data_IF_427982396990
#
_entry.id   IF_427982396990
#
_cell.length_a   1.000
_cell.length_b   1.000
_cell.length_c   1.000
_cell.angle_alpha   90.00
_cell.angle_beta   90.00
_cell.angle_gamma   90.00
#
_symmetry.space_group_name_H-M   'P 1'
#
loop_
_entity.id
_entity.type
_entity.pdbx_description
1 polymer ?
#
# COMPACT_ATOMS: atom_id res chain seq x y z
N UNK A 1 66.70 -11.53 -28.83
CA UNK A 1 65.69 -11.83 -28.41
C UNK A 1 65.10 -10.78 -27.78
N UNK A 2 63.46 -10.39 -28.41
CA UNK A 2 62.79 -9.30 -28.61
C UNK A 2 61.83 -9.88 -27.95
N UNK A 3 61.25 -9.26 -26.44
CA UNK A 3 60.46 -9.55 -25.37
C UNK A 3 59.08 -8.45 -25.95
N UNK A 4 58.19 -9.36 -26.31
CA UNK A 4 56.88 -8.37 -26.76
C UNK A 4 56.00 -8.71 -25.52
N UNK A 5 55.82 -7.26 -24.64
CA UNK A 5 54.69 -6.88 -23.77
C UNK A 5 53.41 -6.93 -24.46
N UNK A 6 52.68 -8.21 -24.36
CA UNK A 6 51.50 -8.08 -24.31
C UNK A 6 50.19 -7.48 -23.28
N UNK A 7 49.91 -6.19 -23.40
CA UNK A 7 49.18 -5.11 -22.64
C UNK A 7 47.63 -5.68 -22.90
N UNK A 8 47.25 -5.64 -22.08
CA UNK A 8 46.05 -6.43 -21.75
C UNK A 8 45.29 -5.29 -21.70
N UNK A 9 43.84 -4.95 -22.05
CA UNK A 9 43.28 -3.45 -22.02
C UNK A 9 42.16 -4.03 -21.20
N UNK A 10 42.37 -3.66 -20.28
CA UNK A 10 41.19 -4.68 -19.76
C UNK A 10 39.76 -3.21 -20.05
N UNK A 11 38.53 -3.29 -20.20
CA UNK A 11 38.03 -2.41 -21.01
C UNK A 11 37.26 -2.72 -19.91
N UNK A 12 36.94 -1.65 -18.89
CA UNK A 12 35.61 -1.94 -17.84
C UNK A 12 34.91 -1.37 -18.45
N UNK A 13 33.51 -2.37 -19.07
CA UNK A 13 32.37 -2.05 -19.18
C UNK A 13 31.75 -1.82 -18.11
N UNK A 14 31.56 -0.46 -17.98
CA UNK A 14 30.66 0.45 -16.69
C UNK A 14 29.21 0.30 -17.22
N UNK A 15 28.61 -1.04 -16.79
CA UNK A 15 27.08 -1.04 -17.06
C UNK A 15 26.69 0.35 -16.61
N UNK A 16 26.39 1.35 -17.11
CA UNK A 16 25.69 2.76 -16.94
C UNK A 16 24.32 1.76 -16.58
N UNK A 17 23.69 1.54 -15.42
CA UNK A 17 22.33 1.76 -15.29
C UNK A 17 21.78 2.75 -15.49
N UNK A 18 20.92 2.52 -16.43
CA UNK A 18 19.79 3.81 -16.82
C UNK A 18 18.30 3.52 -15.45
N UNK A 19 19.31 4.21 -14.70
CA UNK A 19 18.32 4.24 -13.62
C UNK A 19 17.22 5.32 -14.44
N UNK A 20 15.89 4.35 -14.68
CA UNK A 20 14.97 5.28 -15.44
C UNK A 20 14.26 6.51 -14.34
N UNK A 21 14.53 7.16 -14.83
CA UNK A 21 13.78 8.39 -13.68
C UNK A 21 12.38 7.94 -12.79
N UNK A 22 12.61 7.60 -11.92
CA UNK A 22 11.22 6.64 -11.43
C UNK A 22 10.89 8.29 -10.88
N UNK A 23 9.87 8.69 -11.21
CA UNK A 23 9.15 10.59 -10.51
C UNK A 23 8.67 10.05 -9.48
N UNK A 24 8.99 10.58 -8.61
CA UNK A 24 8.18 11.23 -7.18
C UNK A 24 7.06 11.69 -7.19
N UNK A 25 6.06 11.02 -7.02
CA UNK A 25 4.76 11.85 -6.42
C UNK A 25 4.79 13.51 -5.74
N UNK A 26 3.63 14.08 -6.78
CA UNK A 26 3.85 15.89 -6.51
C UNK A 26 3.40 15.98 -4.82
N UNK A 27 2.39 15.43 -4.42
CA UNK A 27 1.36 15.48 -3.43
C UNK A 27 1.59 14.28 -2.36
N UNK A 28 1.79 15.26 -0.81
CA UNK A 28 1.62 13.96 0.06
C UNK A 28 0.39 13.10 0.01
N UNK A 29 0.46 11.93 0.37
CA UNK A 29 -0.65 10.68 0.51
C UNK A 29 -0.82 10.46 -1.32
N UNK A 30 0.06 10.44 -2.00
CA UNK A 30 -0.20 10.29 -3.22
C UNK A 30 0.68 8.84 -3.37
N UNK A 31 0.49 8.27 -4.09
CA UNK A 31 0.82 6.79 -4.47
C UNK A 31 1.16 6.58 -5.84
N UNK A 32 2.39 6.08 -6.34
CA UNK A 32 2.61 5.88 -7.64
C UNK A 32 3.03 4.59 -8.09
N UNK A 33 2.42 3.63 -8.67
CA UNK A 33 3.52 2.60 -8.87
C UNK A 33 4.31 2.58 -10.23
N UNK A 34 5.55 1.37 -10.43
CA UNK A 34 6.36 1.40 -10.81
C UNK A 34 6.37 0.24 -11.38
N UNK A 35 6.30 0.58 -12.65
CA UNK A 35 6.16 0.00 -14.09
C UNK A 35 7.46 -0.83 -14.30
N UNK A 36 7.54 -2.35 -15.46
CA UNK A 36 8.68 -3.03 -15.44
C UNK A 36 9.60 -2.07 -15.98
N UNK A 37 8.99 -1.10 -17.03
CA UNK A 37 9.77 -0.18 -18.22
C UNK A 37 10.69 1.00 -16.81
N UNK A 38 10.70 1.16 -15.93
CA UNK A 38 11.26 2.08 -14.64
C UNK A 38 9.74 3.12 -14.93
N UNK A 39 9.13 3.11 -15.57
CA UNK A 39 8.14 4.49 -15.83
C UNK A 39 6.99 4.57 -14.41
N UNK A 40 6.64 5.43 -13.92
CA UNK A 40 5.72 5.79 -13.12
C UNK A 40 4.26 6.07 -13.65
N UNK A 41 3.26 5.01 -12.59
CA UNK A 41 1.58 5.72 -12.86
C UNK A 41 1.03 6.07 -11.70
N UNK A 42 0.69 7.15 -11.70
CA UNK A 42 -0.18 7.93 -9.85
C UNK A 42 -1.65 6.73 -10.26
N UNK A 43 -1.63 5.89 -8.86
CA UNK A 43 -2.95 5.38 -8.60
C UNK A 43 -3.63 6.55 -8.28
N UNK A 44 -5.25 5.96 -8.72
CA UNK A 44 -6.33 6.93 -8.54
C UNK A 44 -6.49 6.98 -7.12
N UNK A 45 -7.27 7.97 -6.61
CA UNK A 45 -6.90 7.85 -5.14
C UNK A 45 -9.17 7.95 -4.82
N UNK A 46 -9.47 6.83 -4.08
CA UNK A 46 -10.63 6.46 -3.81
C UNK A 46 -11.35 7.14 -2.40
N UNK A 47 -12.30 7.84 -2.39
CA UNK A 47 -13.10 7.91 -0.75
C UNK A 47 -13.16 6.78 -0.07
N UNK A 48 -12.70 6.16 1.13
CA UNK A 48 -13.12 5.35 1.91
C UNK A 48 -14.15 5.69 2.98
N UNK A 49 -15.40 4.93 2.93
CA UNK A 49 -16.22 5.40 3.66
C UNK A 49 -16.26 3.95 4.90
N UNK A 50 -16.28 4.31 6.16
CA UNK A 50 -16.37 3.78 7.24
C UNK A 50 -18.06 3.29 7.90
N UNK A 51 -18.21 1.69 7.81
CA UNK A 51 -19.47 1.08 8.17
C UNK A 51 -18.93 0.31 9.67
N UNK A 52 -20.08 0.82 10.34
CA UNK A 52 -19.77 -0.13 11.54
C UNK A 52 -21.46 -1.13 11.27
N UNK A 53 -21.66 -2.33 11.61
CA UNK A 53 -22.31 -3.20 11.11
C UNK A 53 -22.61 -3.77 12.65
N UNK A 54 -23.72 -3.40 13.28
CA UNK A 54 -23.84 -3.96 14.74
C UNK A 54 -25.22 -4.73 14.82
N UNK A 55 -25.11 -6.30 15.51
CA UNK A 55 -26.32 -6.37 15.73
C UNK A 55 -27.35 -6.94 16.41
N UNK A 56 -28.01 -6.10 17.15
CA UNK A 56 -28.12 -5.17 18.69
C UNK A 56 -28.52 -3.71 18.36
N UNK A 57 -29.42 -3.14 19.28
CA UNK A 57 -29.81 -2.33 19.22
C UNK A 57 -28.98 -0.72 20.17
N UNK A 58 -27.59 -1.44 20.46
CA UNK A 58 -27.26 -0.48 21.38
C UNK A 58 -25.70 -0.46 21.18
N UNK A 59 -25.47 1.19 20.62
CA UNK A 59 -24.65 1.62 20.57
C UNK A 59 -24.45 3.14 21.49
N UNK A 60 -23.49 2.58 22.44
CA UNK A 60 -23.45 3.26 24.00
C UNK A 60 -22.43 3.41 23.38
N UNK A 61 -22.06 4.82 23.39
CA UNK A 61 -20.30 4.92 23.47
C UNK A 61 -20.31 5.42 25.30
N UNK A 62 -20.19 4.65 25.73
CA UNK A 62 -19.24 4.82 27.25
C UNK A 62 -18.15 4.14 27.51
N UNK A 63 -17.06 5.39 27.27
CA UNK A 63 -15.34 5.65 27.79
C UNK A 63 -15.11 4.80 27.29
N UNK A 64 -14.98 4.14 25.40
CA UNK A 64 -14.15 3.36 24.51
C UNK A 64 -14.41 2.22 25.04
N UNK A 65 -15.44 1.69 25.57
CA UNK A 65 -15.89 0.11 25.21
C UNK A 65 -16.88 -0.12 24.54
N UNK A 66 -16.90 -0.72 23.65
CA UNK A 66 -18.52 -1.64 22.75
C UNK A 66 -18.50 -2.51 23.42
N UNK A 67 -19.91 -2.51 24.20
CA UNK A 67 -21.01 -3.55 24.62
C UNK A 67 -21.97 -4.14 23.91
N UNK A 68 -21.10 -4.32 22.76
CA UNK A 68 -21.96 -5.46 21.75
C UNK A 68 -21.43 -5.26 20.53
N UNK A 69 -21.69 -7.12 20.31
CA UNK A 69 -20.96 -7.84 19.05
C UNK A 69 -21.00 -6.76 17.86
N UNK A 70 -20.07 -6.18 17.47
CA UNK A 70 -19.71 -5.06 16.30
C UNK A 70 -18.92 -5.30 15.17
N UNK A 71 -19.14 -5.35 14.15
CA UNK A 71 -17.82 -4.81 13.15
C UNK A 71 -17.85 -3.77 12.54
N UNK A 72 -16.60 -3.49 12.25
CA UNK A 72 -16.42 -1.72 12.14
C UNK A 72 -15.63 -2.72 10.15
N UNK A 73 -16.24 -1.87 9.27
CA UNK A 73 -15.18 -1.86 7.96
C UNK A 73 -15.20 -0.68 7.14
N UNK A 74 -14.07 -0.74 6.56
CA UNK A 74 -13.92 0.51 5.42
C UNK A 74 -14.58 0.24 4.70
N UNK A 75 -14.39 0.65 3.52
CA UNK A 75 -15.32 0.13 2.35
C UNK A 75 -15.15 1.30 1.25
N UNK A 76 -14.84 0.58 0.09
CA UNK A 76 -15.12 1.37 -1.17
C UNK A 76 -15.81 0.83 -2.46
N UNK A 77 -16.37 1.80 -3.12
CA UNK A 77 -17.53 1.66 -4.10
C UNK A 77 -17.02 1.05 -5.37
N UNK A 78 -17.97 0.77 -5.88
CA UNK A 78 -16.80 -0.59 -7.25
C UNK A 78 -16.75 -1.78 -6.52
N UNK A 79 -16.48 -2.77 -7.71
CA UNK A 79 -16.21 -4.12 -7.38
C UNK A 79 -14.30 -3.98 -7.86
N UNK A 80 -14.14 -3.38 -8.35
CA UNK A 80 -12.77 -3.47 -9.03
C UNK A 80 -12.23 -1.53 -8.93
N UNK A 81 -10.43 -1.62 -8.80
CA UNK A 81 -9.80 -0.48 -8.76
C UNK A 81 -9.62 -0.27 -10.46
N UNK A 82 -9.35 0.91 -10.62
CA UNK A 82 -9.35 1.30 -12.02
C UNK A 82 -7.99 0.65 -12.43
N UNK A 83 -7.07 0.84 -11.71
CA UNK A 83 -5.53 0.21 -12.06
C UNK A 83 -5.48 -1.23 -12.09
N UNK A 84 -4.76 -1.89 -13.18
CA UNK A 84 -4.96 -3.39 -13.15
C UNK A 84 -3.53 -3.75 -13.41
N UNK A 85 -2.58 -4.69 -12.71
CA UNK A 85 -1.57 -5.22 -12.40
C UNK A 85 -1.24 -6.16 -12.99
N UNK A 86 -0.61 -6.95 -13.65
CA UNK A 86 -0.29 -8.23 -14.01
C UNK A 86 0.81 -9.01 -13.25
N UNK A 87 1.41 -8.74 -12.68
CA UNK A 87 2.99 -9.45 -11.59
C UNK A 87 2.10 -9.27 -10.37
N UNK A 88 2.34 -10.17 -10.03
CA UNK A 88 2.48 -10.36 -8.12
C UNK A 88 3.30 -9.28 -7.31
N UNK A 89 4.67 -9.16 -7.93
CA UNK A 89 5.42 -8.47 -7.38
C UNK A 89 5.05 -6.49 -7.91
N UNK A 90 5.25 -5.95 -6.88
CA UNK A 90 4.55 -4.38 -7.15
C UNK A 90 5.36 -3.49 -6.39
N UNK A 91 6.13 -2.88 -7.07
CA UNK A 91 6.73 -1.63 -6.47
C UNK A 91 5.59 -0.48 -6.62
N UNK A 92 6.17 0.12 -5.45
CA UNK A 92 5.41 1.73 -4.98
C UNK A 92 6.23 2.32 -4.85
N UNK A 93 5.34 4.13 -5.04
CA UNK A 93 6.72 5.52 -4.57
C UNK A 93 5.06 5.44 -3.46
N UNK A 94 5.37 5.82 -1.67
CA UNK A 94 4.13 6.64 -1.33
C UNK A 94 4.91 7.81 -0.93
N UNK A 95 4.28 8.96 -1.30
CA UNK A 95 4.57 9.92 -0.91
C UNK A 95 4.09 10.48 0.73
N UNK A 96 4.42 10.78 1.60
CA UNK A 96 4.42 10.98 3.61
C UNK A 96 4.83 12.33 3.50
N UNK A 97 3.87 12.97 4.51
CA UNK A 97 4.07 13.96 5.19
C UNK A 97 5.59 14.42 6.09
N UNK A 98 5.97 13.25 6.67
CA UNK A 98 7.03 13.35 7.01
C UNK A 98 7.88 11.78 6.85
N UNK A 99 8.91 11.90 6.11
CA UNK A 99 9.89 11.21 5.72
C UNK A 99 10.34 10.19 7.36
N UNK A 100 10.95 10.88 8.28
CA UNK A 100 11.07 10.51 9.64
C UNK A 100 10.43 9.74 10.22
N UNK A 101 8.96 9.41 10.15
CA UNK A 101 8.42 8.74 10.61
C UNK A 101 8.18 7.11 10.17
N UNK A 102 8.65 6.01 11.02
CA UNK A 102 8.40 4.64 10.52
C UNK A 102 7.36 4.59 9.22
N UNK A 103 7.30 3.92 8.18
CA UNK A 103 6.54 3.53 7.29
C UNK A 103 5.86 2.43 7.49
N UNK A 104 5.87 1.15 8.61
CA UNK A 104 4.92 0.62 9.37
C UNK A 104 3.62 1.17 10.24
N UNK A 105 4.24 2.46 9.86
CA UNK A 105 3.09 3.04 11.24
C UNK A 105 1.97 3.67 10.29
N UNK A 106 2.78 4.94 9.53
CA UNK A 106 2.18 5.58 8.58
C UNK A 106 1.55 5.33 7.10
N UNK A 107 2.15 3.98 6.75
CA UNK A 107 1.87 3.24 5.46
C UNK A 107 0.84 1.97 5.82
N UNK A 108 -0.19 2.05 5.69
CA UNK A 108 -1.15 0.77 5.32
C UNK A 108 -1.49 0.08 3.84
N UNK A 109 -1.16 -1.00 3.47
CA UNK A 109 -1.83 -1.71 2.58
C UNK A 109 -2.45 -2.82 3.10
N UNK A 110 -3.73 -2.84 2.55
CA UNK A 110 -4.93 -3.84 2.28
C UNK A 110 -5.47 -4.91 1.26
N UNK A 111 -5.59 -5.93 1.64
CA UNK A 111 -6.01 -6.52 0.39
C UNK A 111 -7.89 -6.29 0.74
N UNK A 112 -8.25 -6.33 0.08
CA UNK A 112 -10.11 -5.89 -0.23
C UNK A 112 -10.93 -7.22 0.07
N UNK A 113 -11.67 -7.46 0.29
CA UNK A 113 -12.77 -8.20 -0.10
C UNK A 113 -13.95 -7.45 -0.82
N UNK A 114 -14.32 -8.13 -1.96
CA UNK A 114 -15.31 -8.10 -2.96
C UNK A 114 -16.71 -8.39 -2.35
N UNK A 115 -17.43 -7.47 -2.03
CA UNK A 115 -18.59 -7.61 -1.84
C UNK A 115 -19.81 -7.14 -2.59
N UNK A 116 -21.23 -7.45 -3.27
CA UNK A 116 -21.65 -7.03 -3.82
C UNK A 116 -21.06 -6.23 -4.94
N UNK A 117 -21.27 -5.01 -4.93
CA UNK A 117 -20.84 -3.96 -5.55
C UNK A 117 -19.93 -3.13 -4.78
N UNK A 118 -19.33 -3.26 -3.98
CA UNK A 118 -18.32 -2.40 -2.68
C UNK A 118 -16.91 -3.61 -2.27
N UNK A 119 -16.26 -2.87 -2.27
CA UNK A 119 -14.76 -3.63 -1.54
C UNK A 119 -14.89 -2.91 0.08
N UNK A 120 -14.50 -4.38 0.70
CA UNK A 120 -14.53 -3.80 2.19
C UNK A 120 -13.35 -4.39 2.58
N UNK A 121 -12.72 -3.59 4.10
CA UNK A 121 -11.67 -4.26 4.65
C UNK A 121 -12.24 -4.56 6.14
N UNK A 122 -12.41 -5.55 7.10
CA UNK A 122 -12.40 -5.65 8.42
C UNK A 122 -11.48 -4.65 9.11
N UNK A 123 -12.12 -3.72 10.07
CA UNK A 123 -10.97 -2.73 10.57
C UNK A 123 -10.65 -3.10 12.24
N UNK A 124 -11.51 -3.42 12.54
CA UNK A 124 -11.85 -4.20 13.71
C UNK A 124 -13.55 -4.47 13.99
N UNK A 125 -13.22 -5.73 15.13
CA UNK A 125 -14.57 -6.60 15.40
C UNK A 125 -14.51 -6.71 17.11
N UNK A 126 -15.58 -6.43 17.51
CA UNK A 126 -15.93 -6.46 18.64
C UNK A 126 -17.21 -7.47 19.68
N UNK A 127 -16.07 -8.32 20.91
CA UNK A 127 -17.42 -9.17 20.99
C UNK A 127 -17.87 -9.00 22.51
N UNK A 128 -18.66 -9.20 22.81
CA UNK A 128 -19.53 -9.38 24.26
C UNK A 128 -19.00 -9.56 25.33
N UNK A 129 -18.03 -10.26 25.04
CA UNK A 129 -17.10 -10.95 26.28
C UNK A 129 -15.38 -10.95 25.60
N UNK A 130 -15.00 -10.41 25.02
CA UNK A 130 -13.25 -10.91 24.18
C UNK A 130 -13.11 -8.96 23.88
N UNK A 131 -13.70 -8.08 24.18
CA UNK A 131 -13.15 -6.83 24.27
C UNK A 131 -13.07 -6.40 22.37
N UNK A 132 -12.12 -5.51 22.46
CA UNK A 132 -12.68 -4.81 20.66
C UNK A 132 -11.02 -5.62 20.47
N UNK A 133 -11.18 -6.09 19.16
CA UNK A 133 -9.97 -6.52 18.29
C UNK A 133 -9.87 -6.00 17.38
N UNK A 134 -8.86 -4.93 17.24
CA UNK A 134 -8.47 -4.21 16.15
C UNK A 134 -7.80 -5.15 15.06
N UNK A 135 -8.31 -5.43 14.09
CA UNK A 135 -7.97 -6.38 13.50
C UNK A 135 -6.18 -5.90 12.04
N UNK A 136 -6.28 -4.69 12.69
CA UNK A 136 -4.62 -3.84 11.80
C UNK A 136 -5.42 -2.37 11.78
N UNK A 137 -4.60 -2.15 12.05
CA UNK A 137 -4.88 -0.22 11.99
C UNK A 137 -4.09 0.59 11.14
N UNK A 138 -3.01 -0.83 10.47
CA UNK A 138 -1.95 -0.28 9.62
C UNK A 138 -1.76 -1.20 7.97
N UNK A 139 -2.89 -2.04 8.05
CA UNK A 139 -3.27 -3.01 6.97
C UNK A 139 -2.93 -4.11 7.32
N UNK A 140 -3.04 -4.90 6.43
CA UNK A 140 -2.90 -5.95 6.70
C UNK A 140 -1.62 -7.16 5.11
N UNK A 141 -0.82 -6.33 4.19
CA UNK A 141 0.14 -6.67 3.80
C UNK A 141 0.87 -6.58 4.05
N UNK A 142 2.26 -6.83 3.92
CA UNK A 142 3.36 -6.80 4.53
C UNK A 142 4.69 -6.25 2.99
N UNK A 143 5.46 -4.95 3.57
CA UNK A 143 5.91 -4.77 2.21
C UNK A 143 7.65 -4.58 2.99
N UNK A 144 8.64 -4.47 2.13
CA UNK A 144 9.80 -3.89 2.86
C UNK A 144 9.30 -1.70 2.41
N UNK A 145 10.43 -1.08 3.36
CA UNK A 145 10.28 0.30 2.97
C UNK A 145 11.94 0.87 3.01
N UNK A 146 11.80 1.56 1.64
CA UNK A 146 13.07 2.24 2.12
C UNK A 146 12.50 3.57 1.61
N UNK A 147 13.83 4.70 2.45
CA UNK A 147 13.60 6.33 2.15
C UNK A 147 13.88 6.11 0.27
N UNK A 148 13.07 7.18 -0.46
CA UNK A 148 12.89 7.39 -1.60
C UNK A 148 12.80 9.20 -1.83
N UNK A 149 13.92 9.35 -2.54
CA UNK A 149 13.73 11.20 -2.96
C UNK A 149 13.41 12.23 -1.68
N UNK A 150 13.12 12.77 -1.73
CA UNK A 150 12.84 13.95 -0.52
C UNK A 150 11.62 13.74 0.40
N UNK A 151 10.53 12.98 0.32
CA UNK A 151 9.48 12.47 1.53
C UNK A 151 8.75 11.39 1.14
N UNK A 152 9.22 10.32 0.38
CA UNK A 152 8.83 9.19 -0.31
C UNK A 152 9.53 8.17 0.45
N UNK A 153 8.90 6.87 0.61
CA UNK A 153 8.81 5.50 0.71
C UNK A 153 8.93 4.95 -0.68
N UNK A 154 10.18 4.12 -1.10
CA UNK A 154 10.18 3.21 -1.61
C UNK A 154 9.32 1.29 -1.47
N UNK A 155 8.37 1.06 -1.45
CA UNK A 155 7.66 0.35 -1.13
C UNK A 155 8.01 -1.25 -1.83
N UNK A 156 8.54 -2.27 -1.66
CA UNK A 156 8.52 -3.45 -2.58
C UNK A 156 7.57 -4.58 -1.51
N UNK A 157 6.58 -5.13 -2.63
CA UNK A 157 5.33 -5.98 -2.57
C UNK A 157 5.83 -7.49 -2.84
N UNK A 158 6.10 -8.44 -2.20
CA UNK A 158 6.15 -9.94 -3.39
C UNK A 158 5.10 -10.68 -2.64
N UNK A 159 4.59 -11.43 -4.00
CA UNK A 159 4.07 -12.49 -4.20
C UNK A 159 2.70 -12.30 -3.48
N UNK A 160 2.14 -10.79 -4.00
CA UNK A 160 0.47 -10.53 -3.80
C UNK A 160 -0.27 -11.46 -4.95
N UNK A 161 -1.34 -12.12 -3.99
CA UNK A 161 -2.44 -12.78 -4.57
C UNK A 161 -3.72 -11.80 -5.52
N UNK A 162 -3.87 -13.02 -6.61
CA UNK A 162 -5.26 -11.97 -7.19
C UNK A 162 -6.25 -11.12 -6.15
N UNK A 163 -6.42 -10.42 -6.64
CA UNK A 163 -7.00 -9.49 -5.75
C UNK A 163 -7.30 -7.97 -5.72
N UNK A 164 -7.99 -6.75 -4.77
CA UNK A 164 -8.56 -5.71 -5.01
C UNK A 164 -7.65 -5.20 -3.70
N UNK A 165 -6.48 -4.19 -3.90
CA UNK A 165 -5.72 -3.57 -3.42
C UNK A 165 -5.96 -1.98 -3.01
N UNK A 166 -5.36 -1.70 -1.39
CA UNK A 166 -5.46 0.33 -1.28
C UNK A 166 -3.99 0.24 -0.65
N UNK A 167 -3.89 1.04 -0.64
CA UNK A 167 -2.80 1.66 0.02
C UNK A 167 -3.16 2.93 0.69
N UNK A 168 -2.90 3.03 1.87
CA UNK A 168 -3.41 4.18 2.90
C UNK A 168 -2.24 4.77 3.33
N UNK A 169 -1.87 6.37 3.38
CA UNK A 169 -0.75 6.83 3.51
C UNK A 169 -1.06 8.11 4.11
N UNK A 170 -0.80 8.73 5.68
CA UNK A 170 -0.90 9.86 5.92
C UNK A 170 -2.65 10.16 6.45
N UNK A 171 -3.78 9.38 5.68
CA UNK A 171 -5.11 10.01 5.54
C UNK A 171 -5.78 8.48 5.32
N UNK A 172 -6.46 8.47 6.94
CA UNK A 172 -7.36 6.87 6.33
C UNK A 172 -8.81 7.03 5.47
N UNK A 173 -9.08 7.82 5.50
CA UNK A 173 -10.07 8.40 4.48
C UNK A 173 -10.21 8.51 3.36
N UNK A 174 -8.80 8.38 2.77
CA UNK A 174 -8.82 7.92 1.15
C UNK A 174 -7.54 6.82 1.54
N UNK A 175 -7.54 6.08 -0.25
CA UNK A 175 -7.24 5.30 -0.57
C UNK A 175 -6.27 4.96 -1.71
N UNK A 176 -4.97 4.99 -2.08
CA UNK A 176 -4.66 4.86 -3.61
C UNK A 176 -5.21 3.22 -4.14
N UNK A 177 -5.84 3.04 -5.19
CA UNK A 177 -6.19 1.85 -5.24
C UNK A 177 -5.92 0.55 -6.27
N UNK A 178 -5.85 -0.33 -6.76
CA UNK A 178 -5.37 -1.25 -7.71
C UNK A 178 -5.35 -2.39 -7.75
N UNK A 179 -5.66 -3.13 -8.30
CA UNK A 179 -5.91 -4.61 -8.75
C UNK A 179 -4.55 -5.38 -9.12
N UNK A 180 -4.62 -6.44 -8.52
CA UNK A 180 -3.31 -7.75 -9.35
C UNK A 180 -4.29 -8.86 -9.62
N UNK A 181 -3.77 -8.96 -10.70
CA UNK A 181 -5.00 -10.38 -11.61
C UNK A 181 -4.22 -11.30 -11.98
#
# INVERSE_FOLDING_TARGET
>A
MKKIIFSMLVSLFTLGANAGNVVEPEYNGQVAIVNADSTTMLLPIEKAETKAKSNNLAFVPVAGMFLTKGLCYTILKGKEAATKVATKDVTLIVRVKNHDDNPDTSIGIVKYEVKKKERRFLMAESGLFSGTSVKSAVGNVKFDAKKYGKSSFLLTIKELEPGEYGVYADDAGQASTFSVK
#
